data_IF_049019967195
#
_entry.id   IF_049019967195
#
_cell.length_a   1.000
_cell.length_b   1.000
_cell.length_c   1.000
_cell.angle_alpha   90.00
_cell.angle_beta   90.00
_cell.angle_gamma   90.00
#
_symmetry.space_group_name_H-M   'P 1'
#
loop_
_entity.id
_entity.type
_entity.pdbx_description
1 polymer ?
#
# COMPACT_ATOMS: atom_id res chain seq x y z
N UNK A 1 62.40 -1.63 20.35
CA UNK A 1 61.24 -1.74 19.48
C UNK A 1 60.11 -2.45 19.50
N UNK A 2 59.10 -1.59 20.06
CA UNK A 2 58.00 -2.28 20.68
C UNK A 2 57.15 -1.67 19.25
N UNK A 3 56.60 -2.83 18.64
CA UNK A 3 55.87 -2.32 17.34
C UNK A 3 54.22 -2.50 18.14
N UNK A 4 53.64 -1.14 17.64
CA UNK A 4 52.20 -1.07 17.96
C UNK A 4 51.22 -2.03 16.94
N UNK A 5 50.81 -2.80 18.12
CA UNK A 5 50.41 -4.02 17.66
C UNK A 5 48.29 -2.96 17.18
N UNK A 6 48.39 -2.40 16.04
CA UNK A 6 47.20 -1.39 15.63
C UNK A 6 46.22 -2.87 15.25
N UNK A 7 45.27 -3.01 16.71
CA UNK A 7 44.61 -4.24 16.32
C UNK A 7 43.45 -2.94 16.04
N UNK A 8 43.52 -3.46 14.48
CA UNK A 8 42.31 -3.63 13.17
C UNK A 8 40.40 -3.81 14.17
N UNK A 9 40.53 -2.84 15.17
CA UNK A 9 39.04 -2.63 15.24
C UNK A 9 38.56 -1.80 14.05
N UNK A 10 38.21 -3.14 13.36
CA UNK A 10 37.81 -2.63 12.41
C UNK A 10 35.92 -2.12 12.72
N UNK A 11 36.08 -1.50 12.99
CA UNK A 11 34.46 -0.70 13.35
C UNK A 11 33.60 -0.86 12.10
N UNK A 12 33.01 -2.10 11.91
CA UNK A 12 31.89 -2.46 11.14
C UNK A 12 31.20 -1.53 11.06
N UNK A 13 31.04 -0.98 10.54
CA UNK A 13 29.83 0.35 10.19
C UNK A 13 28.13 -0.17 10.04
N UNK A 14 27.94 -1.05 10.75
CA UNK A 14 26.64 -1.53 10.51
C UNK A 14 25.85 -0.13 10.25
N UNK A 15 25.73 -0.61 8.94
CA UNK A 15 24.32 0.72 7.80
C UNK A 15 23.30 -0.23 8.34
N UNK A 16 22.77 0.90 9.42
CA UNK A 16 20.95 0.19 9.36
C UNK A 16 20.43 1.43 8.50
N UNK A 17 19.98 0.01 7.46
CA UNK A 17 19.14 0.48 5.95
C UNK A 17 17.38 0.75 6.88
N UNK A 18 17.33 1.92 7.17
CA UNK A 18 16.42 2.23 7.70
C UNK A 18 15.11 1.98 6.24
N UNK A 19 14.18 0.90 6.32
CA UNK A 19 13.03 0.80 5.38
C UNK A 19 11.81 1.59 6.54
N UNK A 20 10.97 2.53 5.57
CA UNK A 20 10.05 3.41 6.03
C UNK A 20 9.00 2.79 4.98
N UNK A 21 7.59 2.33 6.16
CA UNK A 21 6.42 2.03 5.46
C UNK A 21 5.93 3.12 4.58
N UNK A 22 5.38 3.08 3.46
CA UNK A 22 4.85 4.15 2.88
C UNK A 22 3.19 3.89 2.72
N UNK A 23 2.99 5.05 2.67
CA UNK A 23 1.17 5.09 2.88
C UNK A 23 0.33 5.46 1.27
N UNK A 24 -0.11 4.56 0.42
CA UNK A 24 -0.63 5.48 -0.55
C UNK A 24 -2.12 5.36 -0.88
N UNK A 25 -2.47 7.00 -1.11
CA UNK A 25 -3.94 7.41 -1.15
C UNK A 25 -4.18 6.51 -2.45
N UNK A 26 -5.06 6.11 -2.82
CA UNK A 26 -6.11 5.02 -3.54
C UNK A 26 -6.50 5.77 -4.56
N UNK A 27 -6.49 5.61 -5.67
CA UNK A 27 -6.80 6.68 -7.41
C UNK A 27 -5.43 8.03 -7.32
N UNK A 28 -4.89 8.41 -6.30
CA UNK A 28 -4.17 9.93 -6.35
C UNK A 28 -4.87 11.37 -6.10
N UNK A 29 -5.14 12.05 -7.29
CA UNK A 29 -5.59 13.31 -7.24
C UNK A 29 -7.10 12.66 -7.41
N UNK A 30 -7.41 11.42 -8.16
CA UNK A 30 -8.57 11.15 -8.28
C UNK A 30 -9.44 10.35 -7.38
N UNK A 31 -8.32 10.12 -6.57
CA UNK A 31 -8.98 9.25 -4.70
C UNK A 31 -9.73 8.30 -5.32
N UNK A 32 -11.08 7.75 -4.29
CA UNK A 32 -12.07 6.74 -4.54
C UNK A 32 -13.07 7.39 -4.70
N UNK A 33 -13.76 6.83 -5.92
CA UNK A 33 -14.77 7.13 -6.75
C UNK A 33 -15.35 5.98 -8.06
N UNK A 34 -16.45 6.17 -7.99
CA UNK A 34 -16.86 5.10 -9.26
C UNK A 34 -16.41 5.71 -10.43
N UNK A 35 -15.78 5.20 -11.35
CA UNK A 35 -14.98 5.83 -12.74
C UNK A 35 -16.51 6.30 -13.33
N UNK A 36 -16.92 6.89 -14.12
CA UNK A 36 -17.89 7.74 -14.60
C UNK A 36 -17.91 7.96 -16.13
N UNK A 37 -16.85 7.79 -16.84
CA UNK A 37 -16.78 7.72 -18.54
C UNK A 37 -16.34 6.19 -18.86
N UNK A 38 -16.33 5.40 -19.66
CA UNK A 38 -16.41 4.39 -20.55
C UNK A 38 -14.48 4.57 -20.18
N UNK A 39 -13.97 5.79 -20.77
CA UNK A 39 -12.26 5.19 -20.99
C UNK A 39 -11.93 5.12 -19.22
N UNK A 40 -12.20 5.31 -18.58
CA UNK A 40 -11.82 5.56 -16.50
C UNK A 40 -11.94 3.88 -16.51
N UNK A 41 -12.27 3.26 -17.05
CA UNK A 41 -12.50 1.78 -16.51
C UNK A 41 -11.33 0.85 -15.92
N UNK A 42 -10.12 1.84 -16.54
CA UNK A 42 -9.11 0.66 -15.98
C UNK A 42 -8.08 1.37 -14.69
N UNK A 43 -8.72 2.92 -15.11
CA UNK A 43 -8.31 3.83 -13.77
C UNK A 43 -7.29 3.13 -12.28
N UNK A 44 -7.79 2.47 -11.62
CA UNK A 44 -7.24 1.79 -10.62
C UNK A 44 -6.44 1.33 -10.94
N UNK A 45 -6.33 0.39 -12.04
CA UNK A 45 -5.66 -0.55 -12.42
C UNK A 45 -4.40 -0.23 -12.87
N UNK A 46 -4.74 0.96 -13.65
CA UNK A 46 -3.65 1.65 -14.05
C UNK A 46 -2.30 2.29 -13.20
N UNK A 47 -3.26 3.00 -11.97
CA UNK A 47 -3.09 4.05 -10.86
C UNK A 47 -2.09 2.49 -10.27
N UNK A 48 -2.54 1.26 -9.89
CA UNK A 48 -1.79 -0.06 -9.11
C UNK A 48 -0.50 -0.08 -9.80
N UNK A 49 -0.58 -0.31 -11.07
CA UNK A 49 0.60 -0.60 -12.05
C UNK A 49 2.27 -0.15 -11.77
N UNK A 50 1.64 1.66 -11.44
CA UNK A 50 2.35 2.17 -11.36
C UNK A 50 3.16 2.40 -10.01
N UNK A 51 2.70 1.55 -8.40
CA UNK A 51 3.10 1.34 -7.55
C UNK A 51 4.36 -0.39 -7.53
N UNK A 52 4.87 0.38 -6.63
CA UNK A 52 6.04 -1.23 -5.42
C UNK A 52 5.37 -0.91 -4.12
N UNK A 53 4.36 -1.79 -4.07
CA UNK A 53 3.92 -2.03 -2.51
C UNK A 53 4.80 -3.01 -1.94
N UNK A 54 5.29 -2.83 -0.31
CA UNK A 54 6.04 -3.96 0.47
C UNK A 54 5.05 -4.06 1.45
N UNK A 55 5.51 -4.92 2.67
CA UNK A 55 4.79 -5.34 3.41
C UNK A 55 5.21 -4.23 4.30
N UNK A 56 4.19 -4.07 5.20
CA UNK A 56 4.04 -2.51 6.22
C UNK A 56 3.71 -1.27 5.34
N UNK A 57 3.45 -1.39 4.34
CA UNK A 57 2.37 -0.32 3.21
C UNK A 57 1.43 -0.37 3.89
N UNK A 58 0.94 0.83 3.26
CA UNK A 58 -0.73 0.70 3.33
C UNK A 58 -1.46 1.65 2.50
N UNK A 59 -3.00 1.05 2.41
CA UNK A 59 -3.60 1.95 1.44
C UNK A 59 -4.52 3.14 2.24
N UNK A 60 -4.41 4.27 1.77
CA UNK A 60 -5.57 5.02 2.03
C UNK A 60 -6.94 5.43 1.33
N UNK A 61 -7.90 4.94 1.56
CA UNK A 61 -9.36 5.58 0.61
C UNK A 61 -10.39 6.47 1.50
N UNK A 62 -10.19 7.60 0.69
CA UNK A 62 -10.91 8.55 1.19
C UNK A 62 -12.81 8.72 0.13
N UNK A 63 -13.43 8.93 1.00
CA UNK A 63 -15.05 8.45 0.54
C UNK A 63 -15.80 9.40 1.13
N UNK A 64 -17.23 9.10 0.43
CA UNK A 64 -18.07 9.76 1.46
C UNK A 64 -19.42 8.58 1.35
N UNK A 65 -20.07 8.88 -0.03
CA UNK A 65 -21.35 8.29 0.05
C UNK A 65 -21.06 7.00 -0.81
N UNK A 66 -19.71 6.33 -0.23
CA UNK A 66 -19.27 4.73 -1.16
C UNK A 66 -18.83 4.06 0.27
N UNK A 67 -18.26 2.83 0.10
CA UNK A 67 -17.67 2.12 1.15
C UNK A 67 -16.11 1.69 0.63
N UNK A 68 -15.76 0.98 1.11
CA UNK A 68 -14.27 -0.10 0.86
C UNK A 68 -14.67 -1.63 1.67
N UNK A 69 -14.62 -2.52 0.62
CA UNK A 69 -15.15 -4.46 0.73
C UNK A 69 -13.46 -4.62 0.37
N UNK A 70 -13.24 -5.79 1.45
CA UNK A 70 -12.23 -6.77 1.07
C UNK A 70 -12.41 -7.98 0.73
N UNK A 71 -12.00 -8.18 -0.27
CA UNK A 71 -12.46 -9.29 -1.15
C UNK A 71 -11.74 -10.60 -1.56
N UNK A 72 -12.22 -11.61 -1.52
CA UNK A 72 -11.34 -12.98 -2.32
C UNK A 72 -11.00 -12.75 -3.97
N UNK A 73 -10.46 -13.04 -4.28
CA UNK A 73 -10.10 -12.90 -6.33
C UNK A 73 -11.12 -13.47 -6.99
N UNK A 74 -12.47 -14.34 -6.86
CA UNK A 74 -13.42 -14.54 -7.08
C UNK A 74 -14.56 -14.06 -7.00
N UNK A 75 -14.69 -12.84 -5.91
CA UNK A 75 -15.47 -11.63 -5.68
C UNK A 75 -15.29 -10.15 -6.37
N UNK A 76 -13.98 -10.21 -6.17
CA UNK A 76 -13.64 -9.60 -7.00
C UNK A 76 -13.87 -9.21 -8.57
N UNK A 77 -13.65 -10.27 -9.27
CA UNK A 77 -13.52 -10.71 -10.42
C UNK A 77 -15.39 -10.87 -11.14
N UNK A 78 -16.16 -11.53 -9.97
CA UNK A 78 -17.73 -10.87 -10.26
C UNK A 78 -18.38 -9.78 -9.48
N UNK A 79 -17.47 -9.29 -9.12
CA UNK A 79 -18.30 -7.98 -8.51
C UNK A 79 -19.31 -8.76 -7.50
N UNK A 80 -19.40 -9.21 -6.89
CA UNK A 80 -19.85 -9.88 -5.57
C UNK A 80 -19.04 -9.98 -3.87
N UNK A 81 -19.95 -8.92 -3.55
CA UNK A 81 -19.27 -8.42 -2.14
C UNK A 81 -19.95 -9.33 -0.79
N UNK A 82 -20.93 -10.15 -1.04
CA UNK A 82 -22.22 -11.21 -0.45
C UNK A 82 -20.91 -11.93 0.80
N UNK A 83 -19.65 -12.25 0.79
CA UNK A 83 -18.57 -12.84 0.87
C UNK A 83 -17.64 -11.85 1.49
N UNK A 84 -17.36 -10.73 1.28
CA UNK A 84 -16.60 -9.69 1.88
C UNK A 84 -15.99 -10.30 3.15
N UNK A 85 -14.87 -10.31 3.22
CA UNK A 85 -14.18 -10.44 4.53
C UNK A 85 -14.33 -9.01 5.42
N UNK A 86 -14.19 -8.44 4.83
CA UNK A 86 -14.37 -6.74 5.82
C UNK A 86 -15.08 -5.61 4.72
N UNK A 87 -15.62 -4.96 5.84
CA UNK A 87 -16.54 -4.02 4.84
C UNK A 87 -16.27 -2.35 6.19
N UNK A 88 -15.71 -1.90 5.29
CA UNK A 88 -15.83 -0.27 5.79
C UNK A 88 -16.75 0.67 5.02
N UNK A 89 -17.24 1.77 6.00
CA UNK A 89 -18.22 2.50 5.63
C UNK A 89 -18.01 4.11 6.61
N UNK A 90 -16.92 4.56 6.96
CA UNK A 90 -16.16 5.49 8.08
C UNK A 90 -15.74 6.69 7.24
N UNK A 91 -15.33 6.60 5.78
CA UNK A 91 -15.38 8.12 4.70
C UNK A 91 -13.91 7.62 4.73
N UNK A 92 -12.84 7.19 5.42
CA UNK A 92 -11.63 7.21 5.34
C UNK A 92 -11.07 5.86 5.83
N UNK A 93 -10.91 5.06 5.48
CA UNK A 93 -10.61 3.46 5.35
C UNK A 93 -8.81 3.22 5.11
N UNK A 94 -7.77 3.13 6.26
CA UNK A 94 -6.80 2.76 5.74
C UNK A 94 -6.36 0.68 5.86
N UNK A 95 -6.24 0.95 4.96
CA UNK A 95 -5.77 -1.03 5.12
C UNK A 95 -4.41 -1.21 4.57
N UNK A 96 -3.66 -1.73 6.22
CA UNK A 96 -2.26 -2.14 6.02
C UNK A 96 -2.08 -3.30 5.58
N UNK A 97 -1.07 -3.37 5.02
CA UNK A 97 -0.71 -4.86 3.84
C UNK A 97 1.15 -5.60 4.58
N UNK A 98 0.43 -6.44 5.32
CA UNK A 98 0.56 -7.75 6.25
C UNK A 98 1.60 -8.75 5.40
#
# INVERSE_FOLDING_TARGET
>A
MASPMVSCFSTLLLLIISVAAVEFKVGGDEGWREPTVANETDMYKQWAETLKLHVQDSLRFMYKNDSVMVVEKSGYYHCNSSKAASVFKDGNTVIDLE
#
